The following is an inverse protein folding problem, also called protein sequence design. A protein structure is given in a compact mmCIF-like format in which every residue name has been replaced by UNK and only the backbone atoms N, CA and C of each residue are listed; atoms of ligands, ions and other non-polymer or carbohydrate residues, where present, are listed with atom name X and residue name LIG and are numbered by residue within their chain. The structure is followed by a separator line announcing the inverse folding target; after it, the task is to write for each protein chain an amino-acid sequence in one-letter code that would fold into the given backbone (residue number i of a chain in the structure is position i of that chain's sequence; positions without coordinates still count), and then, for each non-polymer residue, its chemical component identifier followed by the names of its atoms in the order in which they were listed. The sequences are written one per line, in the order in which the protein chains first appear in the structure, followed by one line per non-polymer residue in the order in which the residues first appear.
data_IF_189013622705
#
_entry.id   IF_189013622705
#
_cell.length_a   1.000
_cell.length_b   1.000
_cell.length_c   1.000
_cell.angle_alpha   90.00
_cell.angle_beta   90.00
_cell.angle_gamma   90.00
#
_symmetry.space_group_name_H-M   'P 1'
#
loop_
_entity.id
_entity.type
_entity.pdbx_description
1 polymer ?
#
# COMPACT_ATOMS: atom_id res chain seq x y z
N UNK A 1 5.87 -11.19 -4.44
CA UNK A 1 6.41 -9.51 -5.29
C UNK A 1 5.14 -9.19 -4.94
N UNK A 2 5.45 -8.12 -4.01
CA UNK A 2 4.97 -6.85 -4.36
C UNK A 2 4.53 -5.70 -5.51
N UNK A 3 3.40 -5.45 -5.96
CA UNK A 3 3.37 -4.99 -7.15
C UNK A 3 2.35 -3.75 -6.82
N UNK A 4 2.92 -2.45 -6.26
CA UNK A 4 1.86 -1.49 -5.99
C UNK A 4 1.84 -0.53 -7.51
N UNK A 5 0.53 -0.89 -8.00
CA UNK A 5 0.19 0.10 -9.05
C UNK A 5 -0.69 1.21 -8.28
N UNK A 6 -0.74 2.22 -8.56
CA UNK A 6 -1.09 3.64 -8.72
C UNK A 6 -2.21 4.02 -9.50
N UNK A 7 -2.90 3.66 -9.44
CA UNK A 7 -4.41 4.51 -10.28
C UNK A 7 -4.90 5.70 -9.97
N UNK A 8 -4.24 6.73 -9.88
CA UNK A 8 -4.86 8.27 -9.54
C UNK A 8 -3.47 9.02 -9.80
N UNK A 9 -3.52 9.59 -10.69
CA UNK A 9 -2.56 10.49 -11.51
C UNK A 9 -1.00 10.75 -10.92
N UNK A 10 -1.21 9.81 -10.04
CA UNK A 10 0.93 9.74 -8.94
C UNK A 10 1.30 8.58 -9.31
N UNK A 11 2.28 8.60 -10.43
CA UNK A 11 3.31 7.46 -10.29
C UNK A 11 3.93 7.98 -8.89
N UNK A 12 3.66 7.28 -8.07
CA UNK A 12 4.98 7.33 -6.63
C UNK A 12 6.00 6.21 -7.10
N UNK A 13 6.84 7.46 -8.16
CA UNK A 13 8.18 6.52 -8.14
C UNK A 13 9.17 5.67 -7.06
N UNK A 14 9.15 4.40 -7.31
CA UNK A 14 9.42 3.83 -6.58
C UNK A 14 10.69 4.21 -5.46
N UNK A 15 11.54 4.86 -6.22
CA UNK A 15 12.49 5.30 -5.47
C UNK A 15 12.77 6.58 -4.69
N UNK A 16 11.36 7.55 -4.94
CA UNK A 16 10.82 8.52 -3.58
C UNK A 16 9.89 8.05 -3.01
N UNK A 17 10.28 7.68 -1.55
CA UNK A 17 10.06 7.56 -0.83
C UNK A 17 8.36 8.71 -0.33
N UNK A 18 7.51 7.67 -0.04
CA UNK A 18 5.58 8.63 0.28
C UNK A 18 6.40 9.63 1.39
N UNK A 19 5.48 11.35 0.99
CA UNK A 19 5.59 12.29 1.71
C UNK A 19 5.26 11.89 2.92
N UNK A 20 5.44 12.56 3.87
CA UNK A 20 4.51 12.63 5.39
C UNK A 20 3.53 12.71 5.21
N UNK A 21 2.44 12.32 5.79
CA UNK A 21 1.09 12.12 6.16
C UNK A 21 0.15 11.07 6.26
N UNK A 22 -1.14 11.38 6.35
CA UNK A 22 -1.83 10.29 6.29
C UNK A 22 -2.59 9.32 5.16
N UNK A 23 -2.39 8.21 5.37
CA UNK A 23 -2.67 7.41 3.95
C UNK A 23 -3.64 6.15 4.03
N UNK A 24 -4.61 6.23 3.74
CA UNK A 24 -5.91 5.29 3.87
C UNK A 24 -5.17 3.98 2.72
N UNK A 25 -4.65 2.89 3.15
CA UNK A 25 -3.84 1.78 2.58
C UNK A 25 -5.25 0.77 2.59
N UNK A 26 -4.96 -0.15 1.50
CA UNK A 26 -6.10 -1.15 1.07
C UNK A 26 -4.74 -2.25 0.46
N UNK A 27 -4.58 -3.43 1.61
CA UNK A 27 -3.86 -4.69 1.27
C UNK A 27 -4.80 -5.98 1.07
N UNK A 28 -4.54 -6.30 0.03
CA UNK A 28 -4.95 -7.49 -0.42
C UNK A 28 -3.97 -8.71 -0.49
N UNK A 29 -3.77 -9.94 0.26
CA UNK A 29 -3.10 -11.25 -0.25
C UNK A 29 -3.42 -12.32 0.02
N UNK A 30 -2.69 -13.16 -0.34
CA UNK A 30 -3.19 -14.70 -0.09
C UNK A 30 -1.74 -15.20 0.68
N UNK A 31 -2.31 -16.15 1.75
CA UNK A 31 -1.12 -17.03 2.85
C UNK A 31 -1.01 -17.96 2.36
N UNK A 32 0.16 -18.64 3.01
CA UNK A 32 1.09 -19.99 2.38
C UNK A 32 -0.22 -20.84 2.78
N UNK A 33 -1.02 -20.99 3.34
CA UNK A 33 -2.67 -21.57 3.26
C UNK A 33 -3.41 -21.39 2.42
N UNK A 34 -3.29 -20.80 1.04
CA UNK A 34 -4.33 -20.19 0.17
C UNK A 34 -5.25 -19.16 0.79
N UNK A 35 -5.77 -18.96 1.88
CA UNK A 35 -6.26 -18.14 2.90
C UNK A 35 -6.54 -16.59 2.22
N UNK A 36 -7.32 -15.97 1.61
CA UNK A 36 -7.30 -14.50 1.35
C UNK A 36 -7.63 -13.75 2.22
N UNK A 37 -6.55 -12.91 2.47
CA UNK A 37 -7.07 -11.74 3.73
C UNK A 37 -6.96 -10.52 3.15
N UNK A 38 -7.95 -9.69 3.58
CA UNK A 38 -7.79 -8.50 2.98
C UNK A 38 -7.99 -7.34 4.22
N UNK A 39 -7.01 -6.16 4.54
CA UNK A 39 -6.66 -5.34 5.65
C UNK A 39 -6.66 -4.35 4.85
N UNK A 40 -7.53 -3.14 5.83
CA UNK A 40 -7.79 -1.92 5.12
C UNK A 40 -8.06 -0.53 6.53
N UNK A 41 -6.91 -0.02 5.82
CA UNK A 41 -7.03 0.94 7.77
C UNK A 41 -5.95 2.62 6.78
N UNK A 42 -6.19 3.51 7.84
CA UNK A 42 -5.64 4.82 8.48
C UNK A 42 -3.95 4.38 8.79
N UNK A 43 -2.97 4.44 7.75
CA UNK A 43 -1.67 4.96 8.41
C UNK A 43 -1.29 6.15 8.16
N UNK A 44 -0.52 6.82 9.29
CA UNK A 44 0.19 7.74 9.17
C UNK A 44 1.52 7.36 9.21
N UNK A 45 2.45 7.98 8.20
CA UNK A 45 3.91 8.47 7.65
C UNK A 45 4.50 9.59 8.86
N UNK A 46 5.66 9.10 9.52
CA UNK A 46 6.43 10.18 9.87
C UNK A 46 8.06 10.44 9.31
N UNK A 47 8.48 11.10 9.29
CA UNK A 47 9.73 11.02 9.09
C UNK A 47 10.58 10.91 10.34
#
# INVERSE_FOLDING_TARGET
MFRGISNGRVTVDVDKKLPQGTYYYVLEYTDASNQTHSEAGWLYIKR
#
